data_IF_891398541253
#
_entry.id   IF_891398541253
#
_cell.length_a   1.000
_cell.length_b   1.000
_cell.length_c   1.000
_cell.angle_alpha   90.00
_cell.angle_beta   90.00
_cell.angle_gamma   90.00
#
_symmetry.space_group_name_H-M   'P 1'
#
loop_
_entity.id
_entity.type
_entity.pdbx_description
1 polymer ?
#
# COMPACT_ATOMS: atom_id res chain seq x y z
N UNK A 1 16.47 -43.31 -10.88
CA UNK A 1 15.97 -41.68 -9.94
C UNK A 1 16.37 -40.23 -10.23
N UNK A 2 15.97 -39.38 -11.28
CA UNK A 2 16.41 -38.23 -11.54
C UNK A 2 16.09 -37.02 -10.99
N UNK A 3 16.88 -36.66 -10.46
CA UNK A 3 17.18 -35.16 -9.40
C UNK A 3 16.71 -34.60 -10.26
N UNK A 4 15.44 -33.46 -9.88
CA UNK A 4 14.82 -32.90 -10.79
C UNK A 4 15.46 -31.79 -10.03
N UNK A 5 16.05 -30.41 -10.28
CA UNK A 5 16.63 -29.22 -10.16
C UNK A 5 15.47 -28.12 -9.55
N UNK A 6 14.71 -28.37 -8.39
CA UNK A 6 13.85 -27.57 -7.78
C UNK A 6 14.13 -26.40 -7.65
N UNK A 7 13.53 -25.66 -8.24
CA UNK A 7 13.52 -23.91 -8.58
C UNK A 7 13.49 -23.32 -7.73
N UNK A 8 14.26 -22.78 -6.97
CA UNK A 8 13.41 -22.27 -5.68
C UNK A 8 12.84 -20.86 -5.77
N UNK A 9 11.70 -20.54 -5.21
CA UNK A 9 11.47 -18.56 -5.83
C UNK A 9 12.49 -17.75 -4.77
N UNK A 10 13.20 -16.73 -5.15
CA UNK A 10 14.01 -15.88 -4.62
C UNK A 10 13.73 -14.56 -5.07
N UNK A 11 13.52 -13.97 -4.38
CA UNK A 11 13.57 -12.05 -4.61
C UNK A 11 15.21 -12.08 -4.48
N UNK A 12 15.34 -11.33 -6.23
CA UNK A 12 17.05 -10.93 -6.23
C UNK A 12 16.54 -9.23 -6.06
N UNK A 13 17.62 -8.85 -5.23
CA UNK A 13 17.83 -7.36 -4.71
C UNK A 13 18.99 -6.63 -5.55
N UNK A 14 18.63 -5.47 -5.79
CA UNK A 14 19.85 -4.60 -6.09
C UNK A 14 20.18 -4.04 -4.98
N UNK A 15 21.08 -3.94 -4.07
CA UNK A 15 21.78 -3.04 -2.82
C UNK A 15 21.96 -2.16 -2.96
N UNK A 16 21.17 -0.87 -2.73
CA UNK A 16 21.28 0.45 -2.35
C UNK A 16 20.30 1.07 -2.97
N UNK A 17 19.50 1.59 -2.14
CA UNK A 17 18.01 3.04 -1.80
C UNK A 17 19.08 3.83 -1.47
N UNK A 18 19.25 5.37 -1.91
CA UNK A 18 19.44 6.30 -1.33
C UNK A 18 18.97 7.06 -0.46
N UNK A 19 19.09 6.57 0.79
CA UNK A 19 18.93 7.47 1.97
C UNK A 19 19.25 9.03 2.28
N UNK A 20 19.44 9.89 1.55
CA UNK A 20 20.04 11.17 1.48
C UNK A 20 18.05 11.84 1.89
N UNK A 21 18.24 11.81 3.22
CA UNK A 21 17.06 12.79 3.42
C UNK A 21 17.57 14.34 3.72
N UNK A 22 17.94 14.99 3.11
CA UNK A 22 18.14 16.67 3.14
C UNK A 22 16.31 16.85 2.54
N UNK A 23 16.08 17.78 3.46
CA UNK A 23 14.45 18.28 3.05
C UNK A 23 15.09 19.76 1.97
N UNK A 24 14.37 19.79 1.70
CA UNK A 24 13.93 21.05 1.03
C UNK A 24 13.05 21.63 0.89
N UNK A 25 12.07 22.66 1.79
CA UNK A 25 11.16 23.17 1.81
C UNK A 25 10.53 24.28 0.61
N UNK A 26 9.07 23.71 0.16
CA UNK A 26 9.18 24.47 -0.96
C UNK A 26 7.20 24.88 0.16
N UNK A 27 7.46 26.56 -1.06
CA UNK A 27 6.50 27.44 -0.09
C UNK A 27 5.22 27.13 -0.43
N UNK A 28 4.17 27.99 0.14
CA UNK A 28 2.60 27.52 -0.16
C UNK A 28 2.41 29.06 -0.98
N UNK A 29 1.75 28.91 -2.46
CA UNK A 29 1.05 29.86 -3.10
C UNK A 29 -0.96 28.97 -2.82
N UNK A 30 -1.38 30.57 -2.46
CA UNK A 30 -2.81 30.60 -2.65
C UNK A 30 -3.61 30.72 -3.54
N UNK A 31 -4.83 29.82 -3.94
CA UNK A 31 -5.53 30.73 -4.81
C UNK A 31 -6.78 29.96 -4.98
N UNK A 32 -7.86 29.83 -3.94
CA UNK A 32 -9.56 30.28 -4.29
C UNK A 32 -10.33 29.59 -4.84
N UNK A 33 -11.54 28.85 -4.61
CA UNK A 33 -12.32 27.56 -4.35
C UNK A 33 -13.48 28.95 -5.12
N UNK A 34 -14.80 27.78 -6.14
CA UNK A 34 -15.66 28.47 -6.27
C UNK A 34 -16.43 26.88 -6.25
N UNK A 35 -17.55 27.64 -5.03
CA UNK A 35 -18.28 26.15 -4.78
C UNK A 35 -19.49 26.19 -5.74
N UNK A 36 -20.03 24.42 -5.58
CA UNK A 36 -21.51 23.77 -5.57
C UNK A 36 -21.74 22.54 -5.25
N UNK A 37 -22.74 23.01 -4.37
CA UNK A 37 -23.33 22.26 -3.24
C UNK A 37 -24.00 20.82 -3.96
N UNK A 38 -24.00 20.38 -3.30
CA UNK A 38 -24.78 18.70 -3.05
C UNK A 38 -25.21 17.88 -1.65
N UNK A 39 -26.27 17.18 -1.76
CA UNK A 39 -26.62 17.17 -0.17
C UNK A 39 -25.81 16.20 0.68
N UNK A 40 -24.73 16.23 0.91
CA UNK A 40 -23.89 15.24 1.90
C UNK A 40 -23.96 15.05 2.98
N UNK A 41 -24.63 14.03 3.54
CA UNK A 41 -24.85 13.90 4.94
C UNK A 41 -23.34 13.54 5.85
N UNK A 42 -22.02 14.33 5.46
CA UNK A 42 -20.61 14.60 5.70
C UNK A 42 -20.85 15.51 7.34
N UNK A 43 -20.39 14.82 8.05
CA UNK A 43 -19.63 15.52 9.48
C UNK A 43 -18.73 16.48 8.58
N UNK A 44 -19.56 18.12 9.19
CA UNK A 44 -19.09 19.43 8.67
C UNK A 44 -17.65 19.81 9.56
N UNK A 45 -17.31 18.94 10.43
CA UNK A 45 -16.17 19.45 11.58
C UNK A 45 -15.15 18.63 11.49
N UNK A 46 -14.56 18.49 11.13
CA UNK A 46 -12.86 17.65 11.78
C UNK A 46 -13.26 17.33 12.96
N UNK A 47 -12.78 16.27 13.45
CA UNK A 47 -13.00 15.85 15.17
C UNK A 47 -12.07 16.88 15.73
N UNK A 48 -12.63 17.85 16.37
CA UNK A 48 -11.49 18.72 17.40
C UNK A 48 -10.95 17.86 18.31
N UNK A 49 -9.54 18.29 17.82
CA UNK A 49 -8.82 17.36 18.40
C UNK A 49 -7.77 18.46 19.25
N UNK A 50 -8.62 18.62 20.70
CA UNK A 50 -8.21 19.15 21.78
C UNK A 50 -6.31 18.54 21.77
N UNK A 51 -5.51 19.58 21.41
CA UNK A 51 -3.88 19.76 21.15
C UNK A 51 -3.91 19.24 22.76
N UNK A 52 -3.69 18.01 22.57
CA UNK A 52 -2.73 16.92 23.27
C UNK A 52 -1.79 16.59 22.45
N UNK A 53 -0.88 17.63 22.24
CA UNK A 53 0.39 16.99 21.16
C UNK A 53 1.40 16.79 21.99
N UNK A 54 1.74 16.48 23.37
CA UNK A 54 2.40 15.96 24.30
C UNK A 54 2.47 14.61 23.97
N UNK A 55 3.97 14.14 23.23
CA UNK A 55 4.87 13.27 23.27
C UNK A 55 4.35 11.91 21.48
N UNK A 56 4.13 12.68 20.84
CA UNK A 56 3.83 12.17 19.56
C UNK A 56 5.41 11.86 18.81
N UNK A 57 6.17 10.99 18.51
CA UNK A 57 7.41 10.90 17.92
C UNK A 57 7.29 11.84 16.31
N UNK A 58 8.46 12.56 16.19
CA UNK A 58 8.05 13.41 14.93
C UNK A 58 8.39 12.77 13.49
N UNK A 59 8.36 11.14 13.53
CA UNK A 59 8.96 10.59 12.92
C UNK A 59 8.27 8.99 12.78
N UNK A 60 6.82 9.03 13.04
CA UNK A 60 5.99 7.78 12.62
C UNK A 60 5.90 7.36 11.65
N UNK A 61 5.73 7.91 10.34
CA UNK A 61 5.75 7.59 9.05
C UNK A 61 7.44 7.10 9.21
N UNK A 62 8.62 7.54 9.40
CA UNK A 62 9.82 7.08 8.79
C UNK A 62 10.12 5.54 9.62
N UNK A 63 9.37 5.42 11.21
CA UNK A 63 9.57 4.84 11.24
C UNK A 63 9.36 3.22 11.61
N UNK A 64 7.86 3.79 10.33
CA UNK A 64 6.64 2.80 10.28
C UNK A 64 7.54 1.99 8.97
N UNK A 65 7.90 2.96 8.60
CA UNK A 65 8.40 2.44 6.82
C UNK A 65 10.06 1.33 7.43
N UNK A 66 10.74 2.13 7.85
CA UNK A 66 11.68 1.23 8.63
C UNK A 66 11.98 -0.30 9.23
N UNK A 67 10.52 -0.14 9.92
CA UNK A 67 9.94 -1.39 10.48
C UNK A 67 9.57 -2.45 9.10
N UNK A 68 9.05 -1.68 7.81
CA UNK A 68 8.37 -2.86 6.82
C UNK A 68 9.65 -3.40 6.32
N UNK A 69 10.35 -2.21 5.81
CA UNK A 69 11.72 -2.43 5.14
C UNK A 69 12.64 -3.43 5.57
N UNK A 70 12.39 -3.30 7.12
CA UNK A 70 13.50 -4.54 7.96
C UNK A 70 12.25 -5.55 7.74
N UNK A 71 11.35 -5.86 8.28
CA UNK A 71 10.40 -6.89 7.95
C UNK A 71 10.43 -7.92 6.72
N UNK A 72 10.36 -6.69 5.15
CA UNK A 72 10.63 -6.97 4.37
C UNK A 72 12.15 -8.09 4.46
N UNK A 73 13.03 -7.36 4.24
CA UNK A 73 14.17 -8.16 4.08
C UNK A 73 14.59 -9.11 5.41
N UNK A 74 13.89 -9.27 6.25
CA UNK A 74 13.78 -10.78 7.29
C UNK A 74 12.82 -11.67 5.95
N UNK A 75 11.80 -11.25 5.43
CA UNK A 75 10.81 -12.64 5.09
C UNK A 75 11.94 -12.72 4.03
N UNK A 76 12.78 -11.91 3.02
CA UNK A 76 13.25 -12.31 2.28
C UNK A 76 14.14 -13.59 2.44
N UNK A 77 14.29 -13.71 2.99
CA UNK A 77 15.59 -14.73 3.84
C UNK A 77 14.85 -16.24 3.62
N UNK A 78 13.62 -16.29 3.61
CA UNK A 78 12.56 -17.24 3.84
C UNK A 78 12.15 -18.07 2.05
N UNK A 79 12.94 -19.57 2.15
CA UNK A 79 13.14 -20.58 1.10
C UNK A 79 11.51 -20.45 0.96
N UNK A 80 10.98 -19.69 -0.17
CA UNK A 80 9.09 -20.85 -0.50
C UNK A 80 9.71 -22.27 -1.65
N UNK A 81 9.16 -23.57 -1.09
CA UNK A 81 9.10 -24.92 -1.99
C UNK A 81 8.08 -24.33 -2.68
N UNK A 82 7.74 -25.09 -3.64
CA UNK A 82 6.70 -25.61 -5.07
C UNK A 82 5.59 -25.57 -3.78
N UNK A 83 4.09 -25.25 -4.50
CA UNK A 83 4.11 -24.41 -5.97
C UNK A 83 4.28 -23.00 -5.76
N UNK A 84 5.28 -22.35 -4.91
CA UNK A 84 4.94 -21.19 -5.06
C UNK A 84 6.44 -20.72 -5.89
N UNK A 85 5.77 -19.98 -6.93
CA UNK A 85 7.02 -19.78 -7.51
C UNK A 85 7.37 -17.73 -7.64
N UNK A 86 6.24 -17.16 -7.75
CA UNK A 86 6.72 -15.50 -7.71
C UNK A 86 6.38 -15.29 -6.97
N UNK A 87 7.31 -14.04 -6.12
CA UNK A 87 6.99 -13.30 -4.68
C UNK A 87 6.83 -11.90 -5.20
N UNK A 88 6.32 -11.34 -4.44
CA UNK A 88 5.79 -9.87 -4.56
C UNK A 88 6.04 -9.20 -3.18
N UNK A 89 6.86 -8.52 -3.50
CA UNK A 89 7.33 -7.07 -2.05
C UNK A 89 6.95 -5.70 -2.49
N UNK A 90 5.45 -5.71 -2.63
CA UNK A 90 4.84 -4.05 -3.19
C UNK A 90 6.11 -2.71 -2.02
N UNK A 91 6.33 -3.07 -0.97
CA UNK A 91 6.89 -2.36 -0.27
C UNK A 91 8.20 -1.92 -0.74
N UNK A 92 8.66 -2.77 -1.87
CA UNK A 92 10.43 -2.34 -2.30
C UNK A 92 9.73 -1.68 -3.40
N UNK A 93 8.97 -2.56 -4.51
CA UNK A 93 8.88 -2.06 -6.25
C UNK A 93 7.95 -0.72 -5.92
N UNK A 94 7.45 -0.65 -4.79
CA UNK A 94 5.68 0.49 -4.90
C UNK A 94 6.12 1.59 -3.80
N UNK A 95 7.71 1.67 -3.66
CA UNK A 95 8.03 2.38 -2.44
C UNK A 95 8.01 3.86 -2.29
N UNK A 96 7.43 4.01 -3.57
CA UNK A 96 7.61 5.93 -3.86
C UNK A 96 6.05 6.33 -3.59
N UNK A 97 5.19 5.27 -3.62
CA UNK A 97 4.21 5.64 -3.48
C UNK A 97 3.41 5.07 -2.03
N UNK A 98 3.91 4.11 -1.47
CA UNK A 98 3.78 4.12 -0.30
C UNK A 98 4.34 4.59 0.73
N UNK A 99 5.37 5.02 0.68
CA UNK A 99 6.33 6.18 1.13
C UNK A 99 5.55 7.42 1.41
N UNK A 100 4.79 8.00 0.23
CA UNK A 100 3.89 9.24 0.06
C UNK A 100 2.16 8.95 0.88
N UNK A 101 1.81 7.76 0.87
CA UNK A 101 0.74 7.30 1.96
C UNK A 101 1.04 7.43 3.10
N UNK A 102 2.36 7.19 3.73
CA UNK A 102 2.81 7.00 5.09
C UNK A 102 2.89 8.39 5.47
N UNK A 103 3.90 9.10 5.22
CA UNK A 103 3.82 10.56 5.32
C UNK A 103 2.53 11.31 5.20
N UNK A 104 1.84 11.04 4.17
CA UNK A 104 0.33 11.45 4.47
C UNK A 104 -0.93 11.71 4.98
N UNK A 105 -0.56 10.31 5.63
CA UNK A 105 -1.67 9.64 6.36
C UNK A 105 -1.07 9.49 8.22
N UNK A 106 -0.33 9.03 8.43
CA UNK A 106 0.44 8.55 9.36
C UNK A 106 1.20 9.91 10.33
N UNK A 107 0.64 11.22 9.91
CA UNK A 107 1.47 12.29 11.51
C UNK A 107 1.07 12.10 12.69
N UNK A 108 -0.31 11.71 12.53
CA UNK A 108 -0.76 11.28 14.31
C UNK A 108 -1.25 10.44 14.34
N UNK A 109 -1.44 10.25 16.16
CA UNK A 109 -1.32 8.90 16.44
C UNK A 109 -2.92 8.64 16.21
N UNK A 110 -2.92 6.84 15.60
CA UNK A 110 -4.09 6.02 15.49
C UNK A 110 -4.70 5.28 16.26
N UNK A 111 -5.93 5.33 16.37
CA UNK A 111 -7.18 5.14 17.37
C UNK A 111 -7.50 3.56 16.88
N UNK A 112 -7.24 2.96 15.66
CA UNK A 112 -7.93 2.00 14.87
C UNK A 112 -6.98 1.74 14.03
N UNK A 113 -6.52 0.48 13.89
CA UNK A 113 -5.75 -0.35 12.71
C UNK A 113 -6.65 -1.68 12.49
N UNK A 114 -6.97 -1.26 11.01
CA UNK A 114 -7.05 -2.29 10.59
C UNK A 114 -6.28 -3.06 9.97
N UNK A 115 -5.73 -4.40 9.93
CA UNK A 115 -5.20 -5.58 9.47
C UNK A 115 -6.04 -6.19 8.84
N UNK A 116 -5.59 -5.65 7.38
CA UNK A 116 -5.88 -6.87 6.28
C UNK A 116 -4.71 -7.82 6.19
N UNK A 117 -4.47 -9.03 5.31
CA UNK A 117 -4.11 -10.40 5.41
C UNK A 117 -2.84 -10.10 4.46
N UNK A 118 -2.83 -9.74 3.57
CA UNK A 118 -2.06 -10.06 2.51
C UNK A 118 -2.32 -9.03 0.94
N UNK A 119 -0.68 -8.64 0.29
CA UNK A 119 -1.56 -7.68 -0.87
C UNK A 119 -2.14 -8.56 -1.93
N UNK A 120 -3.20 -8.08 -2.45
CA UNK A 120 -3.95 -8.26 -3.66
C UNK A 120 -3.54 -8.32 -4.92
N UNK A 121 -3.47 -8.83 -5.79
CA UNK A 121 -2.39 -8.55 -6.74
C UNK A 121 -3.23 -7.24 -7.89
N UNK A 122 -4.29 -6.95 -8.08
CA UNK A 122 -4.74 -5.43 -8.53
C UNK A 122 -5.28 -4.14 -7.04
N UNK A 123 -5.31 -4.65 -6.51
CA UNK A 123 -5.26 -3.80 -5.28
C UNK A 123 -3.47 -2.91 -4.68
N UNK A 124 -3.21 -3.64 -3.60
CA UNK A 124 -1.73 -3.21 -3.20
C UNK A 124 -0.55 -3.83 -3.60
N UNK A 125 -0.68 -4.61 -4.71
CA UNK A 125 0.59 -5.37 -5.19
C UNK A 125 0.17 -4.22 -6.96
N UNK A 126 -0.44 -3.72 -6.78
CA UNK A 126 -0.09 -2.24 -8.01
C UNK A 126 -0.12 -1.24 -7.75
N UNK A 127 -0.11 -0.91 -6.65
CA UNK A 127 -0.31 0.80 -5.70
C UNK A 127 0.84 0.94 -4.31
N UNK A 128 0.79 -0.08 -3.42
CA UNK A 128 1.81 -0.30 -2.38
C UNK A 128 0.74 0.46 -1.65
N UNK A 129 -0.63 0.33 -1.93
CA UNK A 129 -1.51 1.25 -0.94
C UNK A 129 -1.99 0.23 -0.01
N UNK A 130 -2.51 -0.45 1.30
CA UNK A 130 -3.64 -1.45 1.76
C UNK A 130 -4.65 -1.01 0.91
N UNK A 131 -5.19 -2.25 0.81
CA UNK A 131 -6.61 -2.54 0.40
C UNK A 131 -6.45 -1.19 -0.80
N UNK A 132 -5.27 -0.86 -1.72
CA UNK A 132 -5.14 -0.08 -2.49
C UNK A 132 -5.68 -0.45 -3.40
N UNK A 133 -6.91 -0.34 -4.04
CA UNK A 133 -7.40 -0.05 -5.11
C UNK A 133 -7.37 1.27 -6.02
N UNK A 134 -7.05 0.90 -7.35
CA UNK A 134 -6.01 2.25 -8.19
C UNK A 134 -6.84 3.66 -8.06
N UNK A 135 -8.44 3.59 -8.86
CA UNK A 135 -9.25 4.31 -8.97
C UNK A 135 -9.34 5.13 -7.33
N UNK A 136 -9.12 4.57 -6.28
CA UNK A 136 -9.24 5.04 -5.08
C UNK A 136 -7.58 5.79 -4.59
N UNK A 137 -7.03 5.33 -4.56
CA UNK A 137 -5.49 5.47 -4.39
C UNK A 137 -5.31 7.10 -4.96
N UNK A 138 -5.61 6.83 -6.25
CA UNK A 138 -5.25 7.97 -7.18
C UNK A 138 -6.43 9.27 -6.95
N UNK A 139 -7.61 8.91 -6.98
CA UNK A 139 -8.61 9.95 -7.28
C UNK A 139 -9.20 10.49 -5.42
N UNK A 140 -9.22 9.39 -5.13
CA UNK A 140 -9.56 10.15 -3.29
C UNK A 140 -8.47 10.15 -2.16
N UNK A 141 -7.56 9.37 -2.55
CA UNK A 141 -6.37 9.07 -1.56
C UNK A 141 -5.45 10.55 -2.27
N UNK A 142 -5.50 10.68 -3.58
CA UNK A 142 -4.68 11.77 -3.97
C UNK A 142 -2.97 11.42 -4.04
N UNK A 143 -2.76 10.29 -3.71
CA UNK A 143 -1.92 9.64 -4.37
C UNK A 143 -1.17 9.89 -5.36
N UNK A 144 0.52 9.65 -5.89
CA UNK A 144 0.89 9.75 -7.12
C UNK A 144 2.08 8.99 -6.68
N UNK A 145 3.53 8.43 -7.43
CA UNK A 145 4.65 8.05 -7.37
C UNK A 145 4.91 7.08 -8.78
N UNK A 146 6.09 6.81 -8.71
CA UNK A 146 6.78 5.63 -9.66
C UNK A 146 6.59 4.15 -8.74
N UNK A 147 5.98 3.31 -9.82
CA UNK A 147 6.13 1.91 -9.26
C UNK A 147 6.92 0.92 -10.60
N UNK A 148 7.86 0.29 -9.31
CA UNK A 148 8.95 -0.15 -10.26
C UNK A 148 8.20 -1.66 -10.23
N UNK A 149 8.92 -2.66 -10.61
CA UNK A 149 8.62 -3.86 -10.86
C UNK A 149 9.45 -5.16 -9.86
N UNK A 150 8.80 -5.99 -9.73
CA UNK A 150 9.38 -7.10 -8.95
C UNK A 150 10.53 -7.32 -9.50
N UNK A 151 10.96 -8.76 -9.19
CA UNK A 151 12.21 -9.08 -10.44
C UNK A 151 11.90 -9.91 -10.91
N UNK A 152 10.63 -10.84 -11.02
CA UNK A 152 10.02 -11.82 -11.70
C UNK A 152 8.37 -11.55 -11.77
N UNK A 153 7.27 -11.30 -12.78
CA UNK A 153 6.48 -11.58 -12.91
C UNK A 153 5.75 -12.74 -13.47
N UNK A 154 4.41 -13.00 -12.76
CA UNK A 154 3.90 -13.52 -13.19
C UNK A 154 3.38 -13.41 -13.97
N UNK A 155 3.22 -14.37 -15.62
CA UNK A 155 2.30 -13.32 -16.77
C UNK A 155 1.05 -13.02 -16.58
N UNK A 156 -0.05 -13.69 -16.37
CA UNK A 156 -1.02 -13.13 -15.88
C UNK A 156 -1.41 -12.47 -14.10
N UNK A 157 -0.45 -11.94 -13.78
CA UNK A 157 -0.37 -10.59 -12.80
C UNK A 157 0.81 -10.03 -12.83
N UNK A 158 0.80 -9.04 -13.78
CA UNK A 158 2.00 -8.72 -14.46
C UNK A 158 1.54 -6.84 -13.45
N UNK A 159 2.88 -6.54 -12.90
CA UNK A 159 2.56 -4.92 -12.53
C UNK A 159 2.76 -3.84 -13.45
N UNK A 160 1.31 -2.94 -13.48
CA UNK A 160 1.18 -2.00 -14.33
C UNK A 160 1.35 -1.02 -13.64
N UNK A 161 1.15 -0.66 -12.43
CA UNK A 161 1.65 0.08 -11.61
C UNK A 161 -0.30 1.10 -10.91
N UNK A 162 0.22 2.37 -11.40
CA UNK A 162 -1.16 3.17 -10.83
C UNK A 162 -1.42 3.21 -12.63
N UNK A 163 -1.11 2.46 -13.40
CA UNK A 163 -2.20 2.32 -14.68
C UNK A 163 -2.83 1.16 -14.99
N UNK A 164 -2.64 0.31 -14.02
CA UNK A 164 -3.97 -0.90 -13.56
C UNK A 164 -5.44 -0.94 -14.10
N UNK A 165 -5.94 -1.44 -14.85
CA UNK A 165 -7.23 -1.44 -15.39
C UNK A 165 -8.12 -2.31 -15.02
N UNK A 166 -7.49 -3.10 -13.90
CA UNK A 166 -8.29 -3.94 -13.32
C UNK A 166 -8.28 -3.06 -11.30
N UNK A 167 -9.84 -3.51 -11.02
CA UNK A 167 -10.02 -2.88 -9.95
C UNK A 167 -10.04 -4.52 -9.09
N UNK A 168 -9.57 -4.13 -7.58
CA UNK A 168 -9.51 -5.27 -6.75
C UNK A 168 -10.76 -5.06 -5.71
N UNK A 169 -11.63 -5.68 -5.90
CA UNK A 169 -12.91 -5.59 -5.00
C UNK A 169 -12.98 -5.32 -3.67
N UNK A 170 -12.00 -6.50 -3.13
CA UNK A 170 -11.98 -6.09 -1.79
C UNK A 170 -11.45 -4.76 -0.93
N UNK A 171 -10.63 -4.01 -2.11
CA UNK A 171 -10.06 -2.95 -1.87
C UNK A 171 -10.76 -1.75 -2.31
N UNK A 172 -12.09 -1.81 -3.11
CA UNK A 172 -12.67 -1.00 -3.75
C UNK A 172 -13.89 -0.87 -2.81
N UNK A 173 -14.36 -1.98 -1.97
CA UNK A 173 -15.66 -2.03 -1.06
C UNK A 173 -14.67 -1.46 -0.15
N UNK A 174 -14.12 -2.15 0.82
CA UNK A 174 -13.08 -1.19 1.58
C UNK A 174 -13.24 0.06 1.79
N UNK A 175 -12.49 1.07 0.86
CA UNK A 175 -13.18 2.33 0.64
C UNK A 175 -14.17 3.11 0.25
N UNK A 176 -14.86 2.46 -0.61
CA UNK A 176 -16.56 2.75 -0.84
C UNK A 176 -17.09 2.97 0.68
N UNK A 177 -17.12 2.38 1.28
CA UNK A 177 -17.69 2.29 3.10
C UNK A 177 -17.21 3.36 3.67
N UNK A 178 -15.72 3.72 3.68
CA UNK A 178 -15.13 4.75 4.08
C UNK A 178 -15.61 6.12 4.02
N UNK A 179 -15.80 6.37 2.06
CA UNK A 179 -16.25 7.58 1.50
C UNK A 179 -17.51 7.61 1.95
N UNK A 180 -18.03 6.61 2.28
CA UNK A 180 -19.56 6.74 2.54
C UNK A 180 -20.01 7.37 4.02
N UNK A 181 -18.63 6.79 4.76
CA UNK A 181 -18.86 7.03 5.99
C UNK A 181 -18.18 8.46 6.87
N UNK A 182 -16.86 8.66 5.76
CA UNK A 182 -16.27 10.17 6.24
C UNK A 182 -15.73 11.04 5.48
N UNK A 183 -16.55 10.87 3.86
CA UNK A 183 -16.13 11.42 2.77
C UNK A 183 -15.39 11.82 2.47
N UNK A 184 -14.19 12.59 3.35
CA UNK A 184 -13.06 12.99 2.45
C UNK A 184 -11.66 11.83 3.61
N UNK A 185 -10.80 11.73 2.73
CA UNK A 185 -9.57 10.44 3.82
C UNK A 185 -8.75 11.37 4.98
N UNK A 186 -9.32 12.57 5.12
CA UNK A 186 -8.52 13.29 5.76
C UNK A 186 -9.85 12.81 7.35
N UNK A 187 -10.91 13.24 7.16
CA UNK A 187 -11.48 12.53 8.46
C UNK A 187 -11.17 10.68 8.48
N UNK A 188 -11.37 9.99 8.00
CA UNK A 188 -10.77 8.74 7.89
C UNK A 188 -9.97 8.69 8.68
N UNK A 189 -8.53 9.46 8.27
CA UNK A 189 -7.16 9.13 8.62
C UNK A 189 -6.95 9.99 10.01
N UNK A 190 -7.82 10.74 10.43
CA UNK A 190 -7.92 11.36 11.82
C UNK A 190 -7.75 10.50 12.89
N UNK A 191 -8.26 9.06 13.17
CA UNK A 191 -7.85 7.95 13.90
C UNK A 191 -8.05 6.88 13.69
N UNK A 192 -8.07 6.39 11.75
CA UNK A 192 -8.19 5.14 11.52
C UNK A 192 -6.93 5.16 10.49
N UNK A 193 -6.20 3.87 10.61
CA UNK A 193 -5.44 3.54 9.61
C UNK A 193 -5.40 1.68 9.05
N UNK A 194 -5.34 1.70 7.88
CA UNK A 194 -5.28 0.30 7.30
C UNK A 194 -3.51 0.15 7.35
N UNK A 195 -3.65 -1.33 7.71
CA UNK A 195 -2.26 -1.87 7.07
C UNK A 195 -2.47 -3.48 6.29
N UNK A 196 -1.48 -3.74 5.98
CA UNK A 196 -1.10 -5.38 5.50
C UNK A 196 -0.61 -6.04 6.97
N UNK A 197 -0.77 -7.70 7.51
CA UNK A 197 -0.20 -7.85 8.38
C UNK A 197 1.26 -8.65 7.52
N UNK A 198 1.07 -9.06 6.65
CA UNK A 198 2.41 -9.67 5.51
C UNK A 198 2.37 -8.53 4.36
N UNK A 199 3.72 -7.90 4.22
CA UNK A 199 3.93 -6.94 3.36
C UNK A 199 4.36 -7.50 1.82
N UNK A 200 4.30 -8.64 1.96
CA UNK A 200 4.83 -9.33 0.79
C UNK A 200 3.79 -10.60 0.50
N UNK A 201 3.31 -10.74 -0.97
CA UNK A 201 2.38 -12.09 -1.16
C UNK A 201 3.37 -12.66 -1.78
N UNK A 202 2.60 -14.03 -2.05
CA UNK A 202 3.24 -15.26 -2.72
C UNK A 202 2.29 -15.53 -3.99
N UNK A 203 2.33 -16.05 -4.96
CA UNK A 203 1.49 -16.42 -5.86
C UNK A 203 2.05 -17.54 -6.44
N UNK A 204 1.36 -19.10 -6.36
CA UNK A 204 1.75 -20.10 -6.45
C UNK A 204 1.38 -20.40 -8.21
N UNK A 205 1.65 -20.86 -8.58
CA UNK A 205 1.05 -21.47 -10.16
C UNK A 205 0.60 -22.87 -9.64
N UNK A 206 -0.84 -22.76 -9.25
CA UNK A 206 -1.59 -23.98 -9.32
C UNK A 206 -1.95 -24.05 -10.98
N UNK A 207 -1.14 -24.97 -11.58
CA UNK A 207 -1.66 -25.48 -12.49
C UNK A 207 -3.17 -26.22 -12.52
N UNK A 208 -3.81 -26.13 -12.82
CA UNK A 208 -5.22 -26.44 -12.90
C UNK A 208 -4.96 -27.91 -13.42
N UNK A 209 -4.84 -28.75 -12.76
CA UNK A 209 -4.81 -30.53 -13.16
C UNK A 209 -6.49 -30.86 -12.24
N UNK A 210 -7.39 -29.98 -12.88
CA UNK A 210 -9.05 -30.00 -12.54
C UNK A 210 -9.47 -30.71 -14.40
N UNK A 211 -9.15 -31.72 -14.86
CA UNK A 211 -10.11 -32.15 -15.98
C UNK A 211 -10.83 -32.95 -15.37
N UNK A 212 -12.32 -32.85 -15.39
CA UNK A 212 -13.15 -34.36 -15.16
C UNK A 212 -12.92 -34.55 -14.36
N UNK A 213 -13.63 -34.87 -13.12
CA UNK A 213 -14.68 -36.30 -13.28
C UNK A 213 -15.41 -36.05 -11.85
#
# INVERSE_FOLDING_TARGET
MSEWPVKRARVDVKEDLPLDLSMRSISTGTESEKSQESPSNCPSTLPNHSENTQNFPPDVPLRLLSLEFSLTKTLQKILFPAPVEYLYSPIEYAFSVHSNYLQKFCKHEKKILFLGMNPGPWGMSQTGVPFGEVNTVVNWLGLSGHIDKPPREQPARRVTGLLCKRSEVSGRRFWELFKGLCCTPEIFFSSLIPQELLPSGSDGCCRSEYHSC
#
